data_IF_313456406991
#
_entry.id   IF_313456406991
#
_cell.length_a   1.000
_cell.length_b   1.000
_cell.length_c   1.000
_cell.angle_alpha   90.00
_cell.angle_beta   90.00
_cell.angle_gamma   90.00
#
_symmetry.space_group_name_H-M   'P 1'
#
loop_
_entity.id
_entity.type
_entity.pdbx_description
1 polymer ?
#
# COMPACT_ATOMS: atom_id res chain seq x y z
N UNK A 1 15.06 -21.72 17.46
CA UNK A 1 15.96 -22.44 18.57
C UNK A 1 17.58 -20.94 18.93
N UNK A 2 17.41 -20.14 18.60
CA UNK A 2 18.60 -19.18 18.54
C UNK A 2 18.36 -18.44 19.71
N UNK A 3 19.89 -18.19 21.12
CA UNK A 3 19.38 -17.44 22.38
C UNK A 3 19.90 -16.15 21.40
N UNK A 4 19.34 -15.80 22.48
CA UNK A 4 19.28 -14.22 22.76
C UNK A 4 20.97 -13.49 22.41
N UNK A 5 21.44 -14.47 23.17
CA UNK A 5 23.22 -13.99 23.42
C UNK A 5 23.66 -14.25 22.17
N UNK A 6 23.60 -15.03 21.34
CA UNK A 6 24.11 -15.22 19.83
C UNK A 6 23.44 -14.14 18.96
N UNK A 7 22.88 -13.33 19.19
CA UNK A 7 22.76 -11.56 18.27
C UNK A 7 23.60 -10.46 18.78
N UNK A 8 24.46 -10.53 18.13
CA UNK A 8 25.67 -9.29 17.87
C UNK A 8 25.58 -8.33 17.33
N UNK A 9 24.53 -8.05 16.33
CA UNK A 9 24.00 -6.51 16.16
C UNK A 9 22.82 -7.06 15.43
N UNK A 10 22.23 -5.89 15.29
CA UNK A 10 20.83 -5.51 14.57
C UNK A 10 20.64 -4.24 13.28
N UNK A 11 20.51 -4.40 12.65
CA UNK A 11 19.66 -3.26 11.66
C UNK A 11 18.70 -2.94 11.85
N UNK A 12 18.05 -1.93 12.50
CA UNK A 12 16.62 -1.36 12.64
C UNK A 12 16.85 -0.58 11.62
N UNK A 13 15.15 -0.69 10.83
CA UNK A 13 14.76 0.35 9.57
C UNK A 13 13.07 0.48 9.80
N UNK A 14 12.86 1.76 9.58
CA UNK A 14 11.66 1.99 9.35
C UNK A 14 11.48 3.55 8.81
N UNK A 15 9.94 3.95 9.20
CA UNK A 15 9.84 5.30 8.72
C UNK A 15 10.44 6.46 9.56
N UNK A 16 10.61 7.69 9.09
CA UNK A 16 11.06 8.43 10.04
C UNK A 16 10.39 8.84 11.18
N UNK A 17 9.19 8.56 11.78
CA UNK A 17 8.26 9.14 13.00
C UNK A 17 8.90 7.43 13.81
N UNK A 18 8.95 6.38 13.59
CA UNK A 18 9.39 5.41 14.02
C UNK A 18 11.06 4.97 13.85
N UNK A 19 11.74 5.74 13.63
CA UNK A 19 13.21 5.61 13.49
C UNK A 19 13.55 6.61 14.98
N UNK A 20 12.66 7.81 14.84
CA UNK A 20 13.13 9.08 15.92
C UNK A 20 12.39 7.94 17.42
N UNK A 21 11.18 7.57 17.35
CA UNK A 21 10.66 7.12 18.37
C UNK A 21 11.82 5.81 18.92
N UNK A 22 12.33 4.95 17.81
CA UNK A 22 12.71 4.16 18.55
C UNK A 22 13.93 4.62 19.15
N UNK A 23 14.99 5.65 18.79
CA UNK A 23 15.59 5.94 19.59
C UNK A 23 15.45 7.38 20.68
N UNK A 24 14.22 7.72 21.15
CA UNK A 24 13.82 7.90 21.87
C UNK A 24 14.22 9.86 21.72
N UNK A 25 14.32 10.22 20.27
CA UNK A 25 14.27 10.97 19.97
C UNK A 25 12.97 12.26 19.73
N UNK A 26 12.88 13.67 19.98
CA UNK A 26 11.59 14.38 19.91
C UNK A 26 10.94 13.98 18.17
N UNK A 27 9.57 13.89 18.20
CA UNK A 27 8.87 13.65 16.76
C UNK A 27 8.09 14.78 16.57
N UNK A 28 7.58 15.74 17.31
CA UNK A 28 6.96 17.23 17.59
C UNK A 28 6.83 17.54 16.10
N UNK A 29 7.65 18.49 15.50
CA UNK A 29 8.30 18.90 14.24
C UNK A 29 7.93 18.07 13.35
N UNK A 30 7.90 16.35 13.37
CA UNK A 30 7.71 15.85 12.06
C UNK A 30 6.14 16.08 11.53
N UNK A 31 5.45 16.62 12.59
CA UNK A 31 4.13 16.79 12.19
C UNK A 31 4.11 18.23 11.53
N UNK A 32 4.91 19.28 12.18
CA UNK A 32 4.32 20.83 12.16
C UNK A 32 5.55 21.04 10.73
N UNK A 33 4.95 21.63 9.74
CA UNK A 33 6.00 22.54 8.91
C UNK A 33 7.09 22.96 9.31
N UNK A 34 8.29 23.16 8.72
CA UNK A 34 8.70 22.66 7.76
C UNK A 34 9.19 20.60 8.10
N UNK A 35 8.47 19.84 8.76
CA UNK A 35 8.19 19.12 8.92
C UNK A 35 10.00 18.04 8.63
N UNK A 36 11.00 19.03 9.45
CA UNK A 36 12.29 17.87 9.78
C UNK A 36 12.81 17.58 10.80
N UNK A 37 13.64 16.44 10.18
CA UNK A 37 13.68 15.41 11.52
C UNK A 37 15.00 15.98 12.34
N UNK A 38 15.20 15.40 13.36
CA UNK A 38 16.64 16.03 14.45
C UNK A 38 17.39 15.34 13.43
N UNK A 39 17.64 14.91 12.90
CA UNK A 39 18.72 13.90 12.01
C UNK A 39 18.31 13.22 11.12
N UNK A 40 19.01 13.32 10.20
CA UNK A 40 18.72 12.06 8.86
C UNK A 40 20.06 11.71 8.81
N UNK A 41 20.84 11.83 9.33
CA UNK A 41 22.46 10.92 9.01
C UNK A 41 22.44 9.60 9.85
N UNK A 42 23.25 8.46 9.50
CA UNK A 42 23.09 7.38 9.92
C UNK A 42 24.00 6.71 11.38
N UNK A 43 23.02 6.02 11.93
CA UNK A 43 23.17 6.33 13.66
C UNK A 43 23.53 4.76 14.01
N UNK A 44 25.09 4.63 14.49
CA UNK A 44 25.07 3.80 15.32
C UNK A 44 25.24 3.66 16.83
N UNK A 45 24.14 2.62 17.85
CA UNK A 45 23.91 2.96 19.50
C UNK A 45 23.84 1.41 19.72
N UNK A 46 24.79 1.32 21.15
CA UNK A 46 24.35 0.05 21.95
C UNK A 46 23.12 -0.49 22.24
N UNK A 47 23.03 -1.55 22.10
CA UNK A 47 21.51 -2.30 22.13
C UNK A 47 21.19 -1.99 23.90
N UNK A 48 21.86 -2.03 24.63
CA UNK A 48 21.65 -1.79 25.92
C UNK A 48 20.82 -0.08 26.19
N UNK A 49 21.42 0.84 25.37
CA UNK A 49 20.73 2.17 25.32
C UNK A 49 19.80 2.13 24.85
N UNK A 50 19.67 1.66 24.27
CA UNK A 50 17.80 1.70 23.63
C UNK A 50 16.84 0.80 24.39
N UNK A 51 17.29 -0.62 25.25
CA UNK A 51 16.71 -1.17 26.65
C UNK A 51 16.59 -3.02 25.23
N UNK A 52 17.27 -2.92 24.08
CA UNK A 52 16.85 -4.01 23.15
C UNK A 52 18.02 -5.01 23.82
N UNK A 53 17.17 -6.46 24.14
CA UNK A 53 18.15 -7.67 24.86
C UNK A 53 18.61 -8.31 23.47
N UNK A 54 20.37 -7.76 23.42
CA UNK A 54 20.91 -8.67 22.04
C UNK A 54 22.41 -9.01 22.91
N UNK A 55 23.38 -9.76 22.69
CA UNK A 55 24.51 -10.09 23.02
C UNK A 55 25.05 -9.11 23.97
N UNK A 56 25.79 -9.31 24.78
CA UNK A 56 26.75 -8.06 25.34
C UNK A 56 27.61 -7.30 24.33
N UNK A 57 27.66 -6.16 24.72
CA UNK A 57 28.10 -5.28 23.42
C UNK A 57 27.64 -5.00 22.00
N UNK A 58 26.21 -5.73 21.78
CA UNK A 58 26.23 -5.78 20.18
C UNK A 58 25.24 -3.75 20.50
N UNK A 59 25.45 -3.55 18.92
CA UNK A 59 24.78 -2.50 18.49
C UNK A 59 23.83 -2.66 17.57
N UNK A 60 23.29 -1.35 17.57
CA UNK A 60 22.05 -1.23 16.78
C UNK A 60 22.22 -0.65 15.75
N UNK A 61 22.61 -0.60 14.04
CA UNK A 61 23.03 -0.01 13.44
C UNK A 61 20.94 0.58 12.48
N UNK A 62 20.75 2.22 12.67
CA UNK A 62 20.15 2.30 11.95
C UNK A 62 20.63 3.43 10.72
N UNK A 63 20.37 2.72 9.34
CA UNK A 63 20.68 3.35 7.99
C UNK A 63 20.17 5.20 8.29
N UNK A 64 20.54 5.44 7.13
CA UNK A 64 20.20 7.08 7.36
C UNK A 64 18.86 7.07 6.66
N UNK A 65 18.01 8.29 6.79
CA UNK A 65 16.79 8.92 6.53
C UNK A 65 16.66 9.92 5.62
N UNK A 66 15.68 9.85 4.35
CA UNK A 66 15.86 11.05 3.75
C UNK A 66 15.16 12.26 3.92
N UNK A 67 13.66 12.38 4.47
CA UNK A 67 12.96 13.02 4.79
C UNK A 67 12.37 12.93 5.96
N UNK A 68 11.24 13.92 6.47
CA UNK A 68 10.25 14.24 7.53
C UNK A 68 9.51 12.78 7.32
N UNK A 69 9.52 12.18 5.86
CA UNK A 69 8.32 11.48 5.92
C UNK A 69 8.89 9.96 5.07
N UNK A 70 9.93 9.85 4.72
CA UNK A 70 10.41 8.91 3.64
C UNK A 70 12.00 8.51 4.40
N UNK A 71 11.67 7.51 4.84
CA UNK A 71 12.86 7.00 6.30
C UNK A 71 13.58 5.96 5.64
N UNK A 72 14.40 5.03 6.65
CA UNK A 72 15.07 4.37 6.20
C UNK A 72 14.98 2.85 5.58
N UNK A 73 13.55 2.63 5.47
CA UNK A 73 12.34 1.46 5.13
C UNK A 73 12.48 1.95 3.72
N UNK A 74 12.37 2.81 3.06
CA UNK A 74 12.50 3.04 1.80
C UNK A 74 13.47 2.94 1.15
N UNK A 75 14.55 3.84 2.13
CA UNK A 75 15.82 3.29 1.30
C UNK A 75 16.45 1.99 1.06
N UNK A 76 15.97 1.29 2.06
CA UNK A 76 16.53 -0.32 2.64
C UNK A 76 15.71 -1.06 1.43
N UNK A 77 14.19 -0.67 0.73
CA UNK A 77 13.54 -1.05 0.18
C UNK A 77 14.47 -1.33 -1.45
N UNK A 78 14.36 0.05 -1.60
CA UNK A 78 15.52 0.80 -3.07
C UNK A 78 17.13 -0.11 -2.87
N UNK A 79 17.54 -0.39 -1.69
CA UNK A 79 18.69 -0.73 -1.70
C UNK A 79 18.77 -2.37 -2.13
N UNK A 80 17.53 -3.13 -1.36
CA UNK A 80 17.76 -4.87 -1.52
C UNK A 80 17.20 -4.77 -3.50
N UNK A 81 15.98 -4.23 -4.19
CA UNK A 81 15.82 -4.07 -5.37
C UNK A 81 16.63 -3.88 -6.40
N UNK A 82 17.78 -3.09 -5.69
CA UNK A 82 18.70 -2.00 -6.87
C UNK A 82 18.21 -1.96 -7.46
N UNK A 83 17.28 -0.82 -7.39
CA UNK A 83 16.41 -0.13 -8.38
C UNK A 83 17.38 1.35 -8.49
N UNK A 84 18.77 1.54 -7.52
CA UNK A 84 18.96 2.54 -8.41
C UNK A 84 20.76 2.26 -9.18
N UNK A 85 20.82 1.01 -9.46
CA UNK A 85 21.82 0.38 -9.89
C UNK A 85 21.95 0.53 -11.55
N UNK A 86 20.77 1.33 -12.07
CA UNK A 86 20.70 1.21 -13.87
C UNK A 86 20.35 2.42 -14.24
N UNK A 87 20.54 2.64 -15.59
CA UNK A 87 19.65 3.84 -16.23
C UNK A 87 18.99 3.85 -16.63
N UNK A 88 18.24 2.84 -16.55
CA UNK A 88 16.73 2.57 -16.87
C UNK A 88 15.72 3.48 -16.38
N UNK A 89 14.70 4.17 -16.69
CA UNK A 89 13.66 4.84 -16.28
C UNK A 89 12.79 3.91 -14.93
N UNK A 90 12.58 4.43 -13.87
CA UNK A 90 12.31 3.03 -13.36
C UNK A 90 11.58 3.42 -11.46
N UNK A 91 10.18 3.17 -11.56
CA UNK A 91 9.53 3.62 -10.36
C UNK A 91 9.43 2.45 -9.16
N UNK A 92 10.00 2.96 -8.14
CA UNK A 92 10.04 2.04 -6.83
C UNK A 92 8.54 2.24 -5.82
N UNK A 93 7.60 1.79 -5.17
CA UNK A 93 6.79 2.14 -4.69
C UNK A 93 6.64 1.14 -3.10
N UNK A 94 6.59 1.65 -2.55
CA UNK A 94 6.29 1.00 -1.27
C UNK A 94 4.69 1.30 -0.95
N UNK A 95 4.04 0.40 -1.11
CA UNK A 95 2.43 0.48 -0.71
C UNK A 95 1.90 -0.69 1.24
N UNK A 96 2.12 1.01 1.77
CA UNK A 96 1.36 0.65 3.15
C UNK A 96 0.53 1.78 3.83
N UNK A 97 0.51 2.11 4.82
CA UNK A 97 -0.69 3.16 5.72
C UNK A 97 -0.26 4.67 4.83
N UNK A 98 1.30 4.59 4.67
CA UNK A 98 1.75 5.74 3.78
C UNK A 98 2.71 4.87 2.94
N UNK A 99 2.40 5.42 1.64
CA UNK A 99 3.05 4.94 0.13
C UNK A 99 4.46 5.96 -0.49
N UNK A 100 5.23 5.40 -0.08
CA UNK A 100 6.50 5.61 -0.58
C UNK A 100 6.87 5.59 -2.08
N UNK A 101 7.50 6.42 -2.72
CA UNK A 101 7.69 6.38 -4.15
C UNK A 101 9.03 7.34 -4.48
N UNK A 102 9.32 6.26 -5.43
CA UNK A 102 11.02 6.90 -5.92
C UNK A 102 10.95 7.00 -7.40
N UNK A 103 11.25 7.70 -8.35
CA UNK A 103 11.59 7.46 -9.34
C UNK A 103 13.03 7.65 -9.97
N UNK A 104 13.51 6.97 -10.30
CA UNK A 104 15.21 6.80 -11.30
C UNK A 104 15.15 6.97 -12.32
N UNK A 105 15.81 8.02 -12.70
CA UNK A 105 15.70 8.30 -14.13
C UNK A 105 17.47 8.62 -14.38
N UNK A 106 18.18 8.24 -15.34
CA UNK A 106 19.69 9.09 -15.48
C UNK A 106 20.33 9.37 -14.03
N UNK A 107 20.55 7.66 -13.24
CA UNK A 107 21.33 8.79 -12.36
C UNK A 107 20.64 9.17 -10.99
N UNK A 108 19.81 10.00 -10.89
CA UNK A 108 19.04 10.77 -9.72
C UNK A 108 17.77 9.82 -9.76
N UNK A 109 18.05 9.87 -8.43
CA UNK A 109 16.68 8.88 -7.50
C UNK A 109 15.91 10.80 -6.58
N UNK A 110 14.67 10.80 -7.36
CA UNK A 110 13.55 11.94 -6.99
C UNK A 110 12.41 10.45 -6.01
N UNK A 111 11.94 11.20 -4.38
CA UNK A 111 11.31 10.05 -3.84
C UNK A 111 10.25 11.37 -3.15
N UNK A 112 8.83 10.77 -3.32
CA UNK A 112 7.94 11.59 -1.99
C UNK A 112 7.51 10.55 -1.29
N UNK A 113 6.59 11.05 -0.21
CA UNK A 113 5.77 10.24 0.42
C UNK A 113 4.40 10.75 0.28
N UNK A 114 3.18 9.58 0.19
CA UNK A 114 2.23 10.05 -0.36
C UNK A 114 1.19 9.77 0.73
N UNK A 115 -0.21 10.47 1.23
CA UNK A 115 -0.81 10.13 2.18
C UNK A 115 -2.08 9.39 1.47
N UNK A 116 -1.93 7.97 1.25
CA UNK A 116 -2.67 7.21 0.91
C UNK A 116 -3.60 6.45 2.03
N UNK A 117 -3.32 6.25 3.02
CA UNK A 117 -4.33 6.28 4.36
C UNK A 117 -4.43 4.42 4.23
N UNK A 118 -4.95 4.02 5.10
CA UNK A 118 -4.78 2.37 5.07
C UNK A 118 -6.10 1.57 4.39
N UNK A 119 -6.57 2.28 3.71
CA UNK A 119 -8.00 1.56 2.57
C UNK A 119 -7.10 0.47 2.22
N UNK A 120 -6.04 0.62 1.47
CA UNK A 120 -5.44 -0.83 0.91
C UNK A 120 -4.76 -1.58 1.88
N UNK A 121 -4.94 -1.40 3.04
CA UNK A 121 -4.98 -2.62 4.20
C UNK A 121 -5.57 -2.98 4.36
N UNK A 122 -7.36 -2.54 4.21
CA UNK A 122 -8.28 -3.29 4.77
C UNK A 122 -8.95 -2.32 5.63
N UNK A 123 -8.55 -1.15 6.03
CA UNK A 123 -8.82 -0.19 7.32
C UNK A 123 -9.62 0.84 6.72
N UNK A 124 -10.59 1.34 7.28
CA UNK A 124 -11.74 2.37 6.47
C UNK A 124 -12.62 1.88 5.56
N UNK A 125 -12.52 0.61 5.45
CA UNK A 125 -13.19 -0.08 4.41
C UNK A 125 -14.48 -1.05 5.64
N UNK A 126 -15.98 -0.91 5.12
CA UNK A 126 -16.68 -1.22 6.18
C UNK A 126 -16.72 -2.55 6.51
N UNK A 127 -16.35 -3.38 5.03
CA UNK A 127 -16.36 -4.99 4.84
C UNK A 127 -15.30 -5.15 5.37
N UNK A 128 -14.19 -4.28 5.67
CA UNK A 128 -12.35 -4.58 5.46
C UNK A 128 -12.03 -5.17 6.37
N UNK A 129 -10.95 -5.77 6.33
CA UNK A 129 -9.99 -6.72 7.13
C UNK A 129 -8.92 -7.08 6.35
N UNK A 130 -7.88 -7.31 7.55
CA UNK A 130 -6.31 -7.84 7.36
C UNK A 130 -6.39 -9.57 6.36
N UNK A 131 -5.41 -9.71 5.31
CA UNK A 131 -5.36 -10.96 4.90
C UNK A 131 -5.49 -11.90 5.66
N UNK A 132 -6.17 -12.67 5.90
CA UNK A 132 -6.88 -14.01 6.56
C UNK A 132 -7.59 -14.42 5.91
N UNK A 133 -7.49 -16.00 6.87
CA UNK A 133 -8.41 -17.14 6.43
C UNK A 133 -9.59 -16.40 6.14
N UNK A 134 -10.59 -16.44 5.14
CA UNK A 134 -11.93 -16.24 4.79
C UNK A 134 -12.15 -14.80 4.44
N UNK A 135 -11.21 -14.09 4.38
CA UNK A 135 -10.87 -12.57 3.39
C UNK A 135 -11.07 -12.93 2.01
N UNK A 136 -11.77 -11.93 1.46
CA UNK A 136 -12.11 -12.27 -0.31
C UNK A 136 -11.02 -11.40 -0.64
N UNK A 137 -9.87 -12.28 -1.32
CA UNK A 137 -8.73 -11.45 -1.17
C UNK A 137 -8.85 -11.67 -3.73
N UNK A 138 -9.92 -11.75 -4.43
CA UNK A 138 -10.12 -11.57 -5.39
C UNK A 138 -11.58 -11.57 -5.66
N UNK A 139 -12.07 -10.51 -6.68
CA UNK A 139 -13.64 -10.50 -7.51
C UNK A 139 -12.86 -9.94 -8.73
N UNK A 140 -14.05 -10.71 -9.28
CA UNK A 140 -14.05 -10.70 -10.85
C UNK A 140 -15.25 -11.07 -11.72
N UNK A 141 -15.45 -10.46 -12.94
CA UNK A 141 -16.48 -10.22 -13.56
C UNK A 141 -16.64 -11.29 -14.87
N UNK A 142 -16.33 -12.54 -14.39
CA UNK A 142 -16.69 -13.93 -15.89
C UNK A 142 -17.91 -13.94 -16.47
N UNK A 143 -17.38 -13.69 -18.03
CA UNK A 143 -19.31 -13.99 -18.29
C UNK A 143 -20.45 -12.81 -18.12
N UNK A 144 -20.06 -12.10 -17.09
CA UNK A 144 -20.95 -11.24 -16.69
C UNK A 144 -21.43 -11.69 -15.28
N UNK A 145 -20.88 -13.07 -14.66
CA UNK A 145 -21.16 -13.29 -13.48
C UNK A 145 -20.12 -13.11 -12.09
N UNK A 146 -20.41 -12.59 -10.89
CA UNK A 146 -19.48 -12.46 -9.57
C UNK A 146 -19.01 -13.39 -9.49
N UNK A 147 -17.71 -13.52 -9.61
CA UNK A 147 -17.27 -14.50 -8.88
C UNK A 147 -15.82 -13.72 -7.83
N UNK A 148 -15.74 -14.71 -6.63
CA UNK A 148 -15.17 -14.33 -5.78
C UNK A 148 -13.99 -15.99 -5.01
N UNK A 149 -12.89 -15.23 -4.51
CA UNK A 149 -12.00 -15.88 -3.68
C UNK A 149 -11.43 -15.43 -2.69
N UNK A 150 -11.77 -16.42 -1.55
CA UNK A 150 -11.51 -16.07 -0.13
C UNK A 150 -10.01 -17.05 -0.22
N UNK A 151 -9.00 -16.53 1.10
CA UNK A 151 -8.40 -16.93 1.66
C UNK A 151 -8.33 -17.92 2.42
N UNK A 152 -7.74 -19.19 1.55
CA UNK A 152 -7.87 -21.17 2.28
C UNK A 152 -9.12 -21.04 1.91
N UNK A 153 -9.91 -20.85 0.96
CA UNK A 153 -11.08 -21.58 0.51
C UNK A 153 -12.30 -21.35 1.73
N UNK A 154 -12.09 -20.60 2.93
CA UNK A 154 -12.96 -20.52 4.06
C UNK A 154 -14.62 -19.54 3.19
N UNK A 155 -15.82 -19.95 4.19
CA UNK A 155 -16.28 -18.95 4.32
C UNK A 155 -15.93 -17.71 4.31
N UNK A 156 -16.48 -16.94 3.77
CA UNK A 156 -16.36 -15.83 3.53
C UNK A 156 -16.62 -14.66 4.82
N UNK A 157 -15.60 -13.86 5.76
CA UNK A 157 -15.82 -12.83 6.32
C UNK A 157 -15.17 -11.52 6.37
N UNK A 158 -15.45 -11.27 5.48
CA UNK A 158 -14.46 -10.04 4.92
C UNK A 158 -14.04 -9.68 3.66
N UNK A 159 -13.27 -8.59 3.33
CA UNK A 159 -12.56 -8.45 2.56
C UNK A 159 -10.98 -8.00 2.52
N UNK A 160 -10.13 -8.23 2.23
CA UNK A 160 -9.08 -7.49 2.11
C UNK A 160 -8.43 -6.31 1.11
N UNK A 161 -6.94 -6.18 1.58
CA UNK A 161 -6.91 -4.85 0.49
C UNK A 161 -7.06 -5.23 -1.15
N UNK A 162 -6.58 -6.11 -1.33
CA UNK A 162 -6.51 -6.88 -3.06
C UNK A 162 -8.27 -6.85 -3.46
N UNK A 163 -9.06 -7.89 -2.14
CA UNK A 163 -10.03 -7.63 -2.73
C UNK A 163 -11.09 -6.55 -2.90
N UNK A 164 -10.86 -5.54 -2.23
CA UNK A 164 -11.50 -4.37 -2.36
C UNK A 164 -10.85 -3.62 -3.43
N UNK A 165 -9.78 -3.33 -3.88
CA UNK A 165 -9.30 -3.25 -5.26
C UNK A 165 -9.73 -3.91 -6.74
N UNK A 166 -10.11 -4.95 -6.45
CA UNK A 166 -10.75 -5.74 -7.33
C UNK A 166 -12.10 -5.64 -7.64
N UNK A 167 -12.77 -5.58 -6.25
CA UNK A 167 -14.18 -4.94 -6.10
C UNK A 167 -14.56 -3.81 -6.63
N UNK A 168 -13.54 -2.53 -6.70
CA UNK A 168 -13.94 -1.35 -7.13
C UNK A 168 -13.60 -1.67 -8.78
N UNK A 169 -12.74 -2.34 -8.64
CA UNK A 169 -11.98 -2.34 -10.31
C UNK A 169 -13.64 -3.15 -11.17
N UNK A 170 -14.42 -3.88 -10.80
CA UNK A 170 -15.23 -4.73 -11.19
C UNK A 170 -16.33 -3.51 -10.95
N UNK A 171 -16.45 -2.89 -10.25
CA UNK A 171 -17.54 -1.83 -10.29
C UNK A 171 -17.72 -0.88 -11.25
N UNK A 172 -16.29 -0.41 -11.72
CA UNK A 172 -15.92 0.65 -12.74
C UNK A 172 -15.94 -0.18 -14.15
N UNK A 173 -15.71 -1.54 -14.10
CA UNK A 173 -16.09 -2.31 -15.33
C UNK A 173 -17.29 -2.54 -15.76
N UNK A 174 -18.04 -2.72 -14.88
CA UNK A 174 -19.32 -3.29 -15.17
C UNK A 174 -20.26 -1.91 -14.83
N UNK A 175 -19.68 -0.72 -14.81
CA UNK A 175 -20.57 0.64 -15.10
C UNK A 175 -21.73 0.85 -13.76
N UNK A 176 -21.61 -0.07 -12.55
CA UNK A 176 -22.33 0.32 -11.67
C UNK A 176 -21.53 1.44 -10.32
N UNK A 177 -20.37 2.20 -10.59
CA UNK A 177 -20.16 3.36 -10.15
C UNK A 177 -19.58 4.25 -11.51
N UNK A 178 -20.03 5.46 -11.38
CA UNK A 178 -19.80 6.43 -12.41
C UNK A 178 -18.22 6.84 -12.09
N UNK A 179 -17.50 7.67 -12.79
CA UNK A 179 -16.40 8.71 -11.97
C UNK A 179 -16.21 8.92 -10.87
N UNK A 180 -17.15 9.51 -10.23
CA UNK A 180 -17.37 10.48 -9.04
C UNK A 180 -17.56 8.88 -7.85
N UNK A 181 -17.65 7.90 -8.02
CA UNK A 181 -17.56 6.86 -7.65
C UNK A 181 -19.03 6.40 -7.02
N UNK A 182 -20.28 7.37 -7.49
CA UNK A 182 -21.36 7.31 -7.34
C UNK A 182 -22.05 5.81 -8.07
N UNK A 183 -22.92 5.01 -7.11
CA UNK A 183 -23.20 4.10 -7.10
C UNK A 183 -24.45 4.24 -7.87
N UNK A 184 -24.77 3.43 -9.14
CA UNK A 184 -26.25 3.51 -9.78
C UNK A 184 -27.45 2.02 -8.88
N UNK A 185 -28.18 2.84 -8.62
CA UNK A 185 -29.11 2.23 -8.35
C UNK A 185 -30.21 1.35 -9.27
N UNK A 186 -30.08 1.68 -10.00
CA UNK A 186 -30.85 1.10 -11.53
C UNK A 186 -29.84 -0.06 -11.81
N UNK A 187 -28.65 -0.92 -11.71
CA UNK A 187 -27.96 -1.66 -12.01
C UNK A 187 -28.10 -3.23 -11.44
N UNK A 188 -27.88 -4.17 -12.09
CA UNK A 188 -28.58 -5.71 -11.76
C UNK A 188 -27.41 -6.06 -10.72
N UNK A 189 -26.18 -5.63 -10.38
CA UNK A 189 -25.21 -5.45 -9.06
C UNK A 189 -25.66 -4.80 -7.96
N UNK A 190 -26.70 -3.63 -8.06
CA UNK A 190 -26.68 -2.87 -7.12
C UNK A 190 -27.78 -3.23 -6.34
N UNK A 191 -28.25 -3.17 -4.85
CA UNK A 191 -29.00 -4.00 -3.87
C UNK A 191 -29.20 -2.70 -2.99
N UNK A 192 -30.62 -2.60 -2.56
CA UNK A 192 -30.79 -1.28 -1.75
C UNK A 192 -30.53 -1.88 -0.06
N UNK A 193 -29.37 -0.67 0.22
CA UNK A 193 -29.66 -1.26 2.00
C UNK A 193 -31.27 -0.52 2.94
N UNK A 194 -30.72 -0.83 4.04
CA UNK A 194 -31.79 -0.79 4.98
C UNK A 194 -32.29 0.76 5.15
N UNK A 195 -31.46 1.74 4.78
CA UNK A 195 -31.99 3.14 4.29
C UNK A 195 -32.41 3.46 3.21
N UNK A 196 -32.09 2.46 2.23
CA UNK A 196 -32.40 2.61 0.85
C UNK A 196 -31.31 3.16 -0.14
N UNK A 197 -30.29 3.43 0.29
CA UNK A 197 -29.05 3.44 -0.32
C UNK A 197 -28.55 2.21 -1.07
N UNK A 198 -28.08 2.81 -2.96
CA UNK A 198 -27.16 1.47 -2.90
C UNK A 198 -26.47 1.30 -2.53
N UNK A 199 -25.80 -0.57 -2.39
CA UNK A 199 -24.66 -0.63 -1.95
C UNK A 199 -24.44 -2.07 -3.15
N UNK A 200 -23.12 -2.35 -3.05
CA UNK A 200 -22.54 -3.33 -3.87
C UNK A 200 -22.34 -5.10 -3.42
N UNK A 201 -23.61 -5.86 -2.83
CA UNK A 201 -23.64 -6.78 -2.34
C UNK A 201 -22.59 -8.29 -3.12
N UNK A 202 -21.07 -8.55 -2.41
CA UNK A 202 -20.96 -9.49 -2.79
C UNK A 202 -20.61 -10.85 -1.97
N UNK A 203 -21.66 -11.01 -0.90
CA UNK A 203 -22.18 -12.21 -0.25
C UNK A 203 -23.40 -11.90 0.09
N UNK A 204 -23.97 -12.75 0.45
CA UNK A 204 -24.98 -12.57 1.16
C UNK A 204 -24.78 -13.08 2.43
N UNK A 205 -25.76 -12.98 3.67
CA UNK A 205 -25.93 -13.22 4.71
C UNK A 205 -26.06 -14.50 5.33
N UNK A 206 -26.39 -15.67 4.55
CA UNK A 206 -26.71 -16.64 4.29
C UNK A 206 -25.84 -17.40 4.11
N UNK A 207 -25.21 -17.25 3.08
CA UNK A 207 -23.05 -17.41 2.55
C UNK A 207 -22.02 -17.13 3.20
N UNK A 208 -22.26 -16.46 4.33
CA UNK A 208 -20.83 -15.23 5.01
C UNK A 208 -20.69 -16.33 5.75
N UNK A 209 -19.49 -16.73 6.30
CA UNK A 209 -19.07 -16.96 7.64
C UNK A 209 -19.38 -16.05 8.86
N UNK A 210 -20.15 -14.38 8.71
CA UNK A 210 -20.15 -13.83 9.65
C UNK A 210 -21.70 -13.73 9.95
N UNK A 211 -22.54 -14.41 9.19
CA UNK A 211 -24.19 -14.56 9.21
C UNK A 211 -24.34 -12.77 8.88
N UNK A 212 -23.47 -11.85 8.20
CA UNK A 212 -23.83 -10.91 7.81
C UNK A 212 -23.82 -10.53 6.37
N UNK A 213 -24.11 -9.83 5.60
CA UNK A 213 -23.82 -9.32 4.03
C UNK A 213 -22.31 -8.93 4.14
N UNK A 214 -21.43 -9.31 2.96
CA UNK A 214 -20.54 -8.45 2.57
C UNK A 214 -20.49 -7.72 1.59
N UNK A 215 -20.74 -6.34 1.85
CA UNK A 215 -20.74 -5.12 0.80
C UNK A 215 -19.59 -4.56 0.74
N UNK A 216 -19.89 -3.58 -0.58
CA UNK A 216 -19.24 -2.26 -0.78
C UNK A 216 -19.50 -1.27 -1.17
N UNK A 217 -20.04 -0.05 -0.11
CA UNK A 217 -20.60 0.75 -0.19
C UNK A 217 -20.11 1.93 -0.55
N UNK A 218 -20.40 3.36 -1.11
CA UNK A 218 -19.77 4.44 -1.96
C UNK A 218 -19.17 4.98 -0.84
N UNK A 219 -19.05 4.77 0.47
CA UNK A 219 -17.56 5.38 1.44
C UNK A 219 -16.31 4.45 0.95
N UNK A 220 -16.58 3.57 0.80
CA UNK A 220 -15.75 2.31 0.64
C UNK A 220 -14.48 2.67 -0.66
N UNK A 221 -15.94 3.32 -1.92
CA UNK A 221 -15.42 3.62 -3.22
C UNK A 221 -14.45 4.35 -3.01
N UNK A 222 -15.09 6.16 -2.33
CA UNK A 222 -14.61 7.05 -1.91
C UNK A 222 -12.88 6.87 -1.53
N UNK A 223 -12.70 6.24 -0.56
CA UNK A 223 -11.09 5.85 0.38
C UNK A 223 -10.65 5.28 -0.35
N UNK A 224 -10.71 3.94 -1.07
CA UNK A 224 -10.06 3.86 -2.79
C UNK A 224 -9.68 5.03 -3.73
N UNK A 225 -10.90 5.65 -3.77
CA UNK A 225 -10.37 7.04 -4.79
C UNK A 225 -9.28 7.85 -3.84
N UNK A 226 -9.13 8.27 -2.92
CA UNK A 226 -8.61 8.99 -1.97
C UNK A 226 -7.49 8.41 -2.21
N UNK A 227 -6.87 7.41 -1.94
CA UNK A 227 -5.82 6.79 -1.62
C UNK A 227 -5.28 6.26 -2.76
N UNK A 228 -6.20 6.12 -3.87
CA UNK A 228 -5.33 5.93 -5.30
C UNK A 228 -4.93 7.46 -6.09
N UNK A 229 -5.96 8.55 -5.43
CA UNK A 229 -5.06 9.56 -6.26
C UNK A 229 -4.27 10.16 -5.43
N UNK A 230 -4.21 10.01 -4.47
CA UNK A 230 -2.57 10.35 -3.72
C UNK A 230 -1.23 9.91 -3.95
N UNK A 231 -1.15 8.56 -4.34
CA UNK A 231 -0.48 7.97 -5.17
C UNK A 231 -0.32 8.31 -6.68
N UNK A 232 -1.28 8.23 -7.07
CA UNK A 232 -1.03 8.38 -8.31
C UNK A 232 -0.57 9.94 -8.90
N UNK A 233 -1.41 11.14 -8.06
CA UNK A 233 -0.48 12.70 -7.67
C UNK A 233 1.01 12.68 -7.65
N UNK A 234 1.53 11.41 -6.32
CA UNK A 234 2.57 11.30 -6.29
C UNK A 234 3.48 11.19 -7.81
N UNK A 235 3.08 9.75 -8.49
CA UNK A 235 3.81 9.49 -9.41
C UNK A 235 4.13 10.64 -10.90
N UNK A 236 3.27 11.25 -10.71
CA UNK A 236 2.76 12.19 -11.68
C UNK A 236 3.87 13.69 -11.33
N UNK A 237 3.51 13.90 -10.33
CA UNK A 237 4.78 15.20 -9.48
C UNK A 237 5.85 14.45 -9.82
N UNK A 238 6.59 13.33 -9.16
CA UNK A 238 7.74 12.64 -9.77
C UNK A 238 8.61 12.72 -11.29
N UNK A 239 7.33 12.36 -12.21
CA UNK A 239 7.38 12.21 -13.94
C UNK A 239 7.45 14.16 -14.12
N UNK A 240 6.84 15.12 -13.83
CA UNK A 240 6.76 16.01 -13.99
C UNK A 240 8.12 16.86 -13.52
N UNK A 241 8.72 16.36 -12.72
CA UNK A 241 9.86 17.05 -11.66
C UNK A 241 11.42 16.76 -12.93
N UNK A 242 10.70 15.39 -13.33
CA UNK A 242 11.88 14.80 -14.00
C UNK A 242 11.94 14.95 -15.19
N UNK A 243 10.43 15.34 -15.96
CA UNK A 243 10.33 16.44 -17.07
C UNK A 243 9.94 14.96 -18.18
N UNK A 244 9.30 14.46 -18.00
CA UNK A 244 9.31 12.91 -18.32
C UNK A 244 7.89 12.60 -18.53
N UNK A 245 7.47 11.62 -19.51
CA UNK A 245 5.69 11.03 -19.32
C UNK A 245 6.08 9.64 -18.83
N UNK A 246 4.71 9.10 -17.99
CA UNK A 246 4.81 7.81 -17.16
C UNK A 246 5.01 6.93 -18.59
N UNK A 247 5.11 7.16 -20.10
CA UNK A 247 5.36 6.03 -21.03
C UNK A 247 6.61 5.72 -21.38
N UNK A 248 7.62 6.85 -20.59
CA UNK A 248 9.06 6.59 -20.82
C UNK A 248 9.37 5.77 -19.51
N UNK A 249 8.70 5.10 -18.54
CA UNK A 249 8.81 3.94 -17.58
C UNK A 249 9.11 2.94 -18.01
N UNK A 250 10.26 2.63 -17.58
CA UNK A 250 10.68 1.11 -18.49
C UNK A 250 9.84 0.33 -17.22
N UNK A 251 10.07 0.28 -16.01
CA UNK A 251 9.39 -0.68 -14.82
C UNK A 251 9.38 0.50 -13.81
N UNK A 252 8.47 -0.83 -12.97
CA UNK A 252 7.31 -0.79 -11.38
C UNK A 252 8.12 -1.70 -10.66
N UNK A 253 8.68 -1.35 -9.78
CA UNK A 253 9.08 -2.09 -8.87
C UNK A 253 7.75 -1.85 -7.41
N UNK A 254 7.23 -2.65 -7.09
CA UNK A 254 5.77 -2.67 -6.12
C UNK A 254 6.12 -2.96 -5.36
N UNK A 255 6.62 -3.07 -3.40
CA UNK A 255 6.94 -3.52 -2.81
C UNK A 255 5.55 -3.28 -1.44
N UNK A 256 5.87 -3.81 -0.73
CA UNK A 256 4.66 -3.70 0.89
C UNK A 256 4.00 -4.59 0.76
N UNK A 257 3.60 -5.35 2.17
CA UNK A 257 2.68 -6.28 2.31
C UNK A 257 1.14 -6.20 1.31
N UNK A 258 0.95 -5.12 1.36
CA UNK A 258 -0.28 -5.04 0.32
C UNK A 258 -0.06 -5.46 -1.00
N UNK A 259 1.17 -4.48 -1.65
CA UNK A 259 1.80 -4.27 -2.79
C UNK A 259 1.94 -5.62 -3.95
N UNK A 260 2.49 -6.58 -2.54
CA UNK A 260 2.49 -8.63 -3.14
C UNK A 260 1.37 -9.17 -3.47
N UNK A 261 0.04 -8.62 -3.40
CA UNK A 261 -0.80 -9.04 -3.69
C UNK A 261 -2.14 -8.37 -4.09
N UNK A 262 -1.74 -7.18 -4.55
CA UNK A 262 -2.39 -6.55 -5.58
C UNK A 262 -2.46 -6.89 -6.72
N UNK A 263 -3.99 -6.81 -7.53
CA UNK A 263 -4.29 -7.25 -8.85
C UNK A 263 -3.52 -5.64 -9.80
N UNK A 264 -2.54 -6.22 -10.16
CA UNK A 264 -1.84 -5.03 -11.24
C UNK A 264 -3.29 -4.77 -12.22
N UNK A 265 -3.74 -5.49 -12.85
CA UNK A 265 -4.43 -5.31 -13.59
C UNK A 265 -5.76 -3.94 -13.39
N UNK A 266 -6.31 -4.59 -11.93
CA UNK A 266 -7.36 -4.00 -11.45
C UNK A 266 -6.61 -2.42 -11.22
N UNK A 267 -5.84 -2.75 -10.62
CA UNK A 267 -4.87 -1.28 -10.48
C UNK A 267 -4.63 0.01 -11.55
N UNK A 268 -4.46 -0.82 -12.50
CA UNK A 268 -3.94 0.03 -14.09
C UNK A 268 -4.94 0.91 -14.05
N UNK A 269 -6.57 -0.45 -14.10
CA UNK A 269 -7.77 0.06 -14.57
C UNK A 269 -8.69 1.43 -13.68
N UNK A 270 -8.02 1.28 -12.23
CA UNK A 270 -8.70 2.10 -11.49
C UNK A 270 -8.02 3.25 -11.98
N UNK A 271 -6.82 3.31 -12.45
CA UNK A 271 -5.89 4.32 -12.72
C UNK A 271 -5.00 4.58 -11.20
N UNK A 272 -4.94 3.77 -10.97
CA UNK A 272 -3.69 3.77 -9.35
C UNK A 272 -2.16 3.55 -10.22
N UNK A 273 -1.93 2.67 -11.25
CA UNK A 273 -0.77 3.10 -11.96
C UNK A 273 -1.14 3.71 -13.87
N UNK A 274 -0.28 4.00 -14.03
CA UNK A 274 -0.45 4.48 -15.75
C UNK A 274 -0.90 3.01 -16.79
N UNK A 275 -1.26 3.63 -17.90
CA UNK A 275 -2.06 2.31 -18.87
C UNK A 275 -0.44 1.90 -19.32
N UNK A 276 0.33 1.16 -18.68
CA UNK A 276 1.57 0.53 -19.28
C UNK A 276 1.15 -1.29 -19.33
N UNK A 277 2.24 -1.78 -20.37
CA UNK A 277 2.33 -3.21 -20.35
C UNK A 277 2.56 -4.06 -18.86
N UNK A 278 1.77 -4.96 -18.31
CA UNK A 278 1.69 -5.60 -17.15
C UNK A 278 3.00 -6.17 -16.99
N UNK A 279 3.76 -6.47 -17.75
CA UNK A 279 5.10 -7.25 -17.73
C UNK A 279 6.07 -6.29 -17.57
N UNK A 280 5.80 -4.58 -16.90
CA UNK A 280 6.44 -3.87 -16.54
C UNK A 280 6.15 -3.67 -15.17
N UNK A 281 5.20 -4.30 -14.50
CA UNK A 281 5.52 -3.86 -12.53
C UNK A 281 5.70 -5.54 -12.15
N UNK A 282 6.71 -5.23 -11.57
CA UNK A 282 7.24 -6.27 -10.34
C UNK A 282 6.78 -5.71 -8.86
N UNK A 283 6.62 -6.90 -8.81
CA UNK A 283 5.89 -7.27 -7.22
C UNK A 283 7.09 -7.97 -6.54
N UNK A 284 7.70 -7.59 -5.14
CA UNK A 284 9.07 -7.78 -4.70
C UNK A 284 9.03 -7.72 -3.21
N UNK A 285 7.62 -8.08 -2.47
CA UNK A 285 7.66 -8.11 -0.97
C UNK A 285 8.36 -6.87 0.02
N UNK A 286 8.08 -7.63 0.87
CA UNK A 286 8.33 -6.69 1.75
C UNK A 286 10.42 -6.97 2.00
#
# INVERSE_FOLDING_TARGET
GCDISQIVDMVAVGNTAMHHLFLGLPVKQLGEAPYVPVTNDAITVRASDLGVKLARGANIYLPPIIAGYVGADHAAMLLATGAWQNDRTLIAIDIGTNTEVSLCHRGRLLSCSCASGPAFEGAHIGAGMRAAPGAIERVQLIEGNLRIQTIGNKAAVGLCGSGIVDAVAVMAESALINHRGALDQMHKFATPADDGRPQFTLVNASESGTGNEIIVTRQDVAEIQLAKGAIRSGIEILLGEAGISSDSVDEFIIAGAFGSYINVASAIRLGLFPQLPINRFHQVGN
#
